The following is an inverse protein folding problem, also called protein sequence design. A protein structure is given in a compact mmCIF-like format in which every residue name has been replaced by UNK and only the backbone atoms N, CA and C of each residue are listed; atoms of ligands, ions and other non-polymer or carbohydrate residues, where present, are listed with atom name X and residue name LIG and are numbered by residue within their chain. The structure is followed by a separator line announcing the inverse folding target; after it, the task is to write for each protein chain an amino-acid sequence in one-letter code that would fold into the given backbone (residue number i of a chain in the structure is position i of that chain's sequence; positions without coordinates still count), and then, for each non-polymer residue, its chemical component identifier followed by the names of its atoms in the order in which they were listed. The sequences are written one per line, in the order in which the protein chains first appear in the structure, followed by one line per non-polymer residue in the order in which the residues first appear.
data_IF_949461819069
#
_entry.id   IF_949461819069
#
_cell.length_a   1.000
_cell.length_b   1.000
_cell.length_c   1.000
_cell.angle_alpha   90.00
_cell.angle_beta   90.00
_cell.angle_gamma   90.00
#
_symmetry.space_group_name_H-M   'P 1'
#
loop_
_entity.id
_entity.type
_entity.pdbx_description
1 polymer ?
#
# COMPACT_ATOMS: atom_id res chain seq x y z
N UNK A 1 29.28 18.97 -5.69
CA UNK A 1 28.70 17.79 -5.21
C UNK A 1 27.66 16.96 -5.66
N UNK A 2 27.99 16.40 -7.40
CA UNK A 2 26.30 15.92 -7.82
C UNK A 2 26.06 14.81 -7.30
N UNK A 3 25.44 14.54 -6.52
CA UNK A 3 25.30 12.62 -6.35
C UNK A 3 25.62 11.81 -7.14
N UNK A 4 26.37 10.57 -7.29
CA UNK A 4 26.49 9.97 -7.81
C UNK A 4 25.33 8.91 -8.28
N UNK A 5 25.60 8.25 -9.63
CA UNK A 5 24.19 7.53 -10.18
C UNK A 5 24.18 6.20 -9.22
N UNK A 6 25.44 5.87 -8.83
CA UNK A 6 25.58 4.67 -7.81
C UNK A 6 23.98 4.43 -6.85
N UNK A 7 23.92 6.00 -6.67
CA UNK A 7 23.39 6.29 -5.24
C UNK A 7 21.73 5.83 -5.24
N UNK A 8 21.24 6.13 -6.48
CA UNK A 8 20.02 6.08 -7.06
C UNK A 8 19.80 4.33 -7.50
N UNK A 9 20.81 3.66 -8.22
CA UNK A 9 20.95 2.32 -8.05
C UNK A 9 20.19 1.58 -6.40
N UNK A 10 21.28 2.22 -6.03
CA UNK A 10 21.49 1.68 -4.53
C UNK A 10 19.79 1.84 -4.08
N UNK A 11 19.31 2.84 -4.13
CA UNK A 11 18.29 3.03 -3.45
C UNK A 11 16.65 2.60 -4.49
N UNK A 12 17.03 2.45 -5.63
CA UNK A 12 16.53 1.64 -6.48
C UNK A 12 16.13 0.24 -6.15
N UNK A 13 17.28 -0.55 -5.93
CA UNK A 13 17.53 -1.43 -5.49
C UNK A 13 16.72 -2.32 -4.13
N UNK A 14 16.87 -1.12 -3.29
CA UNK A 14 16.38 -0.94 -1.88
C UNK A 14 14.96 -0.98 -1.92
N UNK A 15 14.65 -0.30 -2.53
CA UNK A 15 13.14 -0.32 -2.61
C UNK A 15 12.06 -1.45 -3.19
N UNK A 16 12.45 -1.72 -4.22
CA UNK A 16 12.22 -2.67 -5.07
C UNK A 16 12.44 -4.17 -4.46
N UNK A 17 13.64 -4.50 -3.55
CA UNK A 17 13.66 -5.70 -2.39
C UNK A 17 12.44 -5.26 -1.71
N UNK A 18 12.33 -4.45 -0.90
CA UNK A 18 11.38 -3.91 0.08
C UNK A 18 10.12 -4.23 -0.43
N UNK A 19 9.62 -3.95 -1.60
CA UNK A 19 8.24 -4.18 -2.34
C UNK A 19 8.10 -5.76 -2.58
N UNK A 20 9.12 -6.41 -2.95
CA UNK A 20 9.15 -8.29 -3.07
C UNK A 20 8.53 -8.71 -1.65
N UNK A 21 9.26 -8.17 -0.37
CA UNK A 21 9.57 -8.51 0.60
C UNK A 21 8.14 -8.29 1.58
N UNK A 22 7.48 -7.02 1.16
CA UNK A 22 6.24 -6.89 1.66
C UNK A 22 4.76 -8.07 0.48
N UNK A 23 4.98 -7.90 -0.15
CA UNK A 23 4.26 -8.87 -1.11
C UNK A 23 4.73 -10.60 -0.56
N UNK A 24 5.52 -11.23 -0.31
CA UNK A 24 6.13 -11.89 0.52
C UNK A 24 5.16 -12.68 1.80
N UNK A 25 5.14 -11.24 2.42
CA UNK A 25 4.74 -11.09 3.30
C UNK A 25 2.79 -11.27 3.69
N UNK A 26 2.04 -10.56 2.79
CA UNK A 26 1.21 -10.52 2.68
C UNK A 26 0.08 -11.45 1.77
N UNK A 27 0.80 -12.38 1.02
CA UNK A 27 0.56 -13.02 0.60
C UNK A 27 -0.18 -14.00 1.09
N UNK A 28 0.48 -14.80 2.26
CA UNK A 28 -0.38 -15.60 3.53
C UNK A 28 -1.63 -15.61 3.60
N UNK A 29 -1.90 -14.17 4.49
CA UNK A 29 -3.06 -13.48 4.50
C UNK A 29 -4.81 -13.73 3.44
N UNK A 30 -3.81 -13.21 2.23
CA UNK A 30 -4.91 -13.73 1.06
C UNK A 30 -5.02 -14.94 0.84
N UNK A 31 -4.16 -15.63 0.98
CA UNK A 31 -4.27 -17.27 0.90
C UNK A 31 -5.21 -18.17 1.60
N UNK A 32 -4.75 -17.58 3.13
CA UNK A 32 -5.48 -17.90 4.07
C UNK A 32 -7.37 -17.49 4.29
N UNK A 33 -7.03 -16.31 3.81
CA UNK A 33 -8.41 -15.51 4.05
C UNK A 33 -9.67 -16.37 3.12
N UNK A 34 -9.36 -16.57 1.39
CA UNK A 34 -9.83 -17.66 0.10
C UNK A 34 -10.06 -18.76 0.92
N UNK A 35 -9.11 -19.54 1.61
CA UNK A 35 -9.37 -21.09 1.76
C UNK A 35 -10.30 -21.35 2.85
N UNK A 36 -10.28 -20.41 4.07
CA UNK A 36 -10.17 -20.75 5.83
C UNK A 36 -11.24 -19.88 6.31
N UNK A 37 -10.89 -18.62 6.26
CA UNK A 37 -11.85 -17.61 6.53
C UNK A 37 -13.34 -16.95 6.62
N UNK A 38 -13.96 -17.56 5.30
CA UNK A 38 -15.32 -17.70 4.71
C UNK A 38 -15.78 -18.19 6.43
N UNK A 39 -16.57 -17.23 6.50
CA UNK A 39 -18.39 -17.59 7.69
C UNK A 39 -17.51 -17.47 8.79
N UNK A 40 -15.91 -17.04 8.94
CA UNK A 40 -15.66 -17.02 10.61
C UNK A 40 -16.51 -16.33 11.78
N UNK A 41 -17.13 -15.06 11.44
CA UNK A 41 -17.47 -14.77 12.47
C UNK A 41 -19.09 -14.82 12.46
N UNK A 42 -19.14 -16.02 11.71
CA UNK A 42 -21.01 -16.54 12.04
C UNK A 42 -21.85 -15.34 11.16
N UNK A 43 -22.96 -15.46 11.60
CA UNK A 43 -24.13 -14.06 11.09
C UNK A 43 -25.86 -14.25 11.82
N UNK A 44 -25.71 -14.22 13.58
CA UNK A 44 -25.64 -13.89 14.67
C UNK A 44 -25.78 -12.59 14.88
N UNK A 45 -27.29 -12.16 15.00
CA UNK A 45 -27.34 -11.00 16.08
C UNK A 45 -25.54 -10.23 16.74
N UNK A 46 -25.06 -9.03 16.16
CA UNK A 46 -23.36 -8.90 16.60
C UNK A 46 -22.75 -9.14 15.69
N UNK A 47 -22.62 -10.67 15.55
CA UNK A 47 -21.62 -11.35 14.91
C UNK A 47 -21.34 -11.02 13.26
N UNK A 48 -22.61 -10.42 12.62
CA UNK A 48 -22.47 -10.12 11.02
C UNK A 48 -22.00 -8.66 11.18
N UNK A 49 -22.44 -7.59 12.47
CA UNK A 49 -22.02 -6.70 12.76
C UNK A 49 -20.38 -6.42 12.98
N UNK A 50 -19.77 -7.68 13.56
CA UNK A 50 -18.60 -7.80 13.89
C UNK A 50 -17.44 -8.05 12.68
N UNK A 51 -18.35 -8.87 12.14
CA UNK A 51 -17.50 -9.70 10.87
C UNK A 51 -17.82 -8.73 9.86
N UNK A 52 -18.70 -7.37 9.20
CA UNK A 52 -18.43 -6.24 8.62
C UNK A 52 -17.02 -5.49 8.81
N UNK A 53 -16.99 -5.35 10.09
CA UNK A 53 -16.22 -4.37 10.59
C UNK A 53 -14.58 -5.11 10.35
N UNK A 54 -14.33 -6.23 10.75
CA UNK A 54 -13.65 -6.83 10.43
C UNK A 54 -12.94 -7.16 8.77
N UNK A 55 -14.28 -6.96 7.92
CA UNK A 55 -13.59 -7.38 6.65
C UNK A 55 -13.36 -6.11 6.21
N UNK A 56 -13.78 -4.78 6.59
CA UNK A 56 -13.17 -3.42 6.35
C UNK A 56 -12.07 -3.34 6.54
N UNK A 57 -11.61 -3.51 7.99
CA UNK A 57 -10.38 -3.35 8.58
C UNK A 57 -9.54 -3.97 7.74
N UNK A 58 -9.47 -5.52 7.66
CA UNK A 58 -8.71 -6.42 6.91
C UNK A 58 -8.43 -5.59 5.40
N UNK A 59 -9.59 -5.32 4.63
CA UNK A 59 -9.37 -4.77 3.00
C UNK A 59 -8.68 -3.99 3.29
N UNK A 60 -8.89 -2.89 4.20
CA UNK A 60 -8.20 -1.53 3.93
C UNK A 60 -6.64 -1.74 4.18
N UNK A 61 -6.44 -2.65 5.34
CA UNK A 61 -4.96 -3.10 5.67
C UNK A 61 -4.18 -3.58 4.63
N UNK A 62 -4.94 -4.65 3.79
CA UNK A 62 -3.90 -5.07 3.02
C UNK A 62 -4.14 -4.47 1.86
N UNK A 63 -4.56 -3.44 1.02
CA UNK A 63 -5.41 -2.86 0.22
C UNK A 63 -3.83 -1.67 0.06
N UNK A 64 -3.91 -1.21 1.47
CA UNK A 64 -3.04 0.44 1.65
C UNK A 64 -1.04 -0.79 1.71
N UNK A 65 -1.53 -1.89 2.26
CA UNK A 65 -0.21 -2.75 2.13
C UNK A 65 0.79 -3.11 0.43
N UNK A 66 -0.54 -3.40 -0.02
CA UNK A 66 -0.34 -3.86 -1.79
C UNK A 66 0.05 -2.19 -2.47
N UNK A 67 -0.99 -1.15 -1.99
CA UNK A 67 -0.31 0.08 -2.83
C UNK A 67 1.12 0.68 -2.60
N UNK A 68 1.06 -0.04 -1.30
CA UNK A 68 2.78 0.53 -0.72
C UNK A 68 3.96 -0.24 -1.63
N UNK A 69 3.58 -1.72 -1.62
CA UNK A 69 4.67 -2.33 -2.29
C UNK A 69 4.63 -1.90 -3.83
N UNK A 70 3.17 -1.66 -4.31
CA UNK A 70 3.15 -0.90 -5.50
C UNK A 70 3.83 0.21 -5.93
N UNK A 71 3.93 1.21 -5.10
CA UNK A 71 4.69 2.24 -5.20
C UNK A 71 6.06 2.23 -4.97
N UNK A 72 6.58 1.60 -3.73
CA UNK A 72 7.97 1.51 -3.98
C UNK A 72 8.41 0.50 -5.09
N UNK A 73 8.02 -0.17 -5.86
CA UNK A 73 8.13 -0.86 -7.40
C UNK A 73 8.01 0.40 -8.12
N UNK A 74 7.19 0.82 -8.33
CA UNK A 74 7.36 2.71 -9.28
C UNK A 74 8.26 3.53 -8.95
N UNK A 75 8.43 3.88 -7.82
CA UNK A 75 9.54 4.89 -7.49
C UNK A 75 10.57 4.09 -7.66
N UNK A 76 11.54 2.96 -7.42
CA UNK A 76 12.30 1.86 -7.48
C UNK A 76 12.64 2.82 -8.68
N UNK A 77 11.72 2.28 -9.72
CA UNK A 77 11.96 2.72 -11.44
C UNK A 77 12.20 4.24 -11.66
N UNK A 78 11.60 4.96 -11.00
CA UNK A 78 12.05 6.06 -11.18
C UNK A 78 13.37 6.52 -10.76
N UNK A 79 13.55 5.84 -9.56
CA UNK A 79 14.87 6.63 -9.32
C UNK A 79 16.33 5.49 -10.07
N UNK A 80 15.93 4.51 -10.52
CA UNK A 80 16.83 4.23 -11.34
C UNK A 80 16.99 4.66 -12.96
N UNK A 81 15.67 5.31 -13.28
CA UNK A 81 15.38 6.79 -14.72
C UNK A 81 16.49 7.76 -14.37
N UNK A 82 16.55 8.30 -12.87
CA UNK A 82 17.00 9.52 -12.47
C UNK A 82 18.54 9.05 -12.42
N UNK A 83 18.44 8.26 -12.13
CA UNK A 83 20.74 7.56 -11.83
C UNK A 83 21.00 7.30 -13.18
N UNK A 84 20.32 6.18 -14.39
CA UNK A 84 20.82 6.41 -15.58
C UNK A 84 20.99 7.82 -16.38
N UNK A 85 19.83 8.65 -16.54
CA UNK A 85 19.81 9.87 -16.83
C UNK A 85 21.23 10.64 -16.34
N UNK A 86 21.47 10.71 -14.97
CA UNK A 86 22.67 11.74 -14.40
C UNK A 86 23.98 10.32 -14.58
N UNK A 87 24.50 9.61 -14.69
CA UNK A 87 25.41 8.77 -15.22
C UNK A 87 25.94 8.89 -16.52
N UNK A 88 24.60 8.82 -17.60
CA UNK A 88 24.84 9.66 -18.84
C UNK A 88 25.22 11.09 -19.36
N UNK A 89 24.87 11.43 -18.31
CA UNK A 89 25.10 13.43 -18.35
C UNK A 89 26.42 13.61 -17.85
N UNK A 90 26.67 13.10 -17.13
CA UNK A 90 28.03 12.89 -16.14
C UNK A 90 28.71 12.09 -17.00
N UNK A 91 29.07 11.26 -17.99
CA UNK A 91 29.83 10.66 -18.90
C UNK A 91 30.69 9.80 -18.01
N UNK A 92 29.73 9.07 -17.29
CA UNK A 92 30.25 8.18 -16.02
C UNK A 92 30.90 6.95 -16.46
N UNK A 93 31.86 6.62 -15.68
CA UNK A 93 33.10 5.40 -16.04
C UNK A 93 33.01 4.40 -15.02
N UNK A 94 32.76 3.32 -14.94
CA UNK A 94 32.03 2.65 -16.44
C UNK A 94 30.60 3.02 -16.23
N UNK A 95 29.75 3.28 -17.61
CA UNK A 95 28.36 3.65 -17.54
C UNK A 95 27.36 2.82 -16.89
N UNK A 96 26.50 3.62 -16.57
CA UNK A 96 25.33 3.03 -15.73
C UNK A 96 24.58 1.96 -16.13
N UNK A 97 24.34 0.62 -16.26
CA UNK A 97 23.21 -0.21 -16.97
C UNK A 97 22.15 0.53 -16.91
N UNK A 98 21.57 0.32 -18.45
CA UNK A 98 20.58 0.36 -18.95
C UNK A 98 19.48 -0.33 -17.80
N UNK A 99 17.85 0.45 -16.71
CA UNK A 99 17.12 -0.15 -16.24
C UNK A 99 16.27 -0.93 -17.23
N UNK A 100 15.71 -1.43 -15.72
CA UNK A 100 14.00 -2.00 -16.48
C UNK A 100 13.30 -0.66 -15.62
N UNK A 101 12.21 0.02 -16.41
CA UNK A 101 11.51 0.76 -15.88
C UNK A 101 10.12 0.84 -15.78
N UNK A 102 9.70 -0.97 -16.03
CA UNK A 102 8.56 -1.38 -16.02
C UNK A 102 8.12 -0.73 -14.79
N UNK A 103 6.38 -0.34 -14.93
CA UNK A 103 5.59 -0.41 -14.04
C UNK A 103 4.61 -1.49 -13.74
N UNK A 104 4.37 -1.19 -12.31
CA UNK A 104 3.30 -2.46 -12.27
C UNK A 104 1.84 -1.40 -12.04
N UNK A 105 0.85 -2.05 -12.23
CA UNK A 105 -0.72 -1.24 -12.55
C UNK A 105 -0.85 -1.84 -10.54
N UNK A 106 -1.95 -1.05 -10.59
CA UNK A 106 -2.67 -0.81 -9.24
C UNK A 106 -3.01 -2.19 -9.12
N UNK A 107 -3.10 -2.76 -7.80
CA UNK A 107 -3.96 -4.49 -6.93
C UNK A 107 -4.56 -4.19 -6.84
N UNK A 108 -6.10 -4.74 -6.81
CA UNK A 108 -7.44 -4.17 -6.41
C UNK A 108 -7.60 -5.86 -4.99
N UNK A 109 -7.13 -5.60 -3.72
CA UNK A 109 -7.85 -6.53 -2.66
C UNK A 109 -9.24 -6.96 -2.88
N UNK A 110 -9.56 -8.01 -3.11
CA UNK A 110 -10.75 -8.93 -3.09
C UNK A 110 -10.57 -9.67 -1.60
N UNK A 111 -11.36 -9.96 -0.81
CA UNK A 111 -11.67 -10.65 0.24
C UNK A 111 -12.72 -11.46 0.29
N UNK A 112 -12.82 -12.90 0.74
CA UNK A 112 -14.35 -13.02 0.82
C UNK A 112 -14.99 -12.64 2.43
N UNK A 113 -16.50 -12.32 2.43
CA UNK A 113 -17.11 -11.76 3.55
C UNK A 113 -16.57 -12.98 4.50
N UNK A 114 -16.06 -12.66 5.91
CA UNK A 114 -16.09 -13.19 7.39
C UNK A 114 -17.50 -13.62 7.82
N UNK A 115 -18.66 -13.03 7.57
CA UNK A 115 -19.90 -13.23 7.54
C UNK A 115 -20.63 -14.77 6.65
N UNK A 116 -20.85 -15.50 7.12
CA UNK A 116 -22.00 -16.54 6.57
C UNK A 116 -23.10 -17.22 7.52
N UNK A 117 -24.12 -18.04 7.12
CA UNK A 117 -24.51 -18.96 7.66
C UNK A 117 -23.95 -20.03 8.54
N UNK A 118 -23.26 -19.97 9.22
CA UNK A 118 -22.78 -21.66 10.28
C UNK A 118 -23.33 -22.69 11.12
N UNK A 119 -25.14 -21.82 11.10
CA UNK A 119 -26.25 -22.07 12.17
C UNK A 119 -26.72 -21.18 13.07
N UNK A 120 -27.78 -22.42 13.74
CA UNK A 120 -27.83 -21.60 14.33
C UNK A 120 -27.37 -21.17 16.35
N UNK A 121 -26.07 -21.82 16.39
CA UNK A 121 -25.62 -21.55 17.81
C UNK A 121 -25.38 -22.43 18.29
N UNK A 122 -26.44 -23.70 18.09
CA UNK A 122 -26.18 -24.80 18.57
C UNK A 122 -26.57 -26.15 18.00
N UNK A 123 -26.53 -27.43 18.32
CA UNK A 123 -26.47 -28.80 17.73
C UNK A 123 -27.51 -29.61 18.54
N UNK A 124 -28.39 -30.74 17.98
CA UNK A 124 -28.56 -31.33 18.47
C UNK A 124 -27.41 -33.04 19.38
N UNK A 125 -27.98 -32.91 20.57
CA UNK A 125 -26.95 -34.24 21.05
C UNK A 125 -28.02 -35.13 21.38
N UNK A 126 -28.95 -36.08 20.89
CA UNK A 126 -30.52 -36.52 20.54
C UNK A 126 -31.12 -36.26 21.89
N UNK A 127 -32.20 -37.37 22.01
CA UNK A 127 -33.95 -37.03 22.81
C UNK A 127 -34.68 -36.91 21.98
N UNK A 128 -35.60 -36.42 22.08
CA UNK A 128 -37.38 -36.49 21.45
C UNK A 128 -37.06 -35.66 20.31
N UNK A 129 -37.36 -35.25 19.37
CA UNK A 129 -37.64 -34.57 18.30
C UNK A 129 -38.45 -33.19 18.95
N UNK A 130 -39.69 -33.25 19.29
CA UNK A 130 -40.27 -32.05 19.44
C UNK A 130 -39.69 -31.23 20.78
N UNK A 131 -38.54 -32.11 20.85
CA UNK A 131 -37.94 -31.06 22.58
C UNK A 131 -36.62 -29.85 21.12
N UNK A 132 -35.72 -30.26 20.38
CA UNK A 132 -35.24 -29.79 19.88
C UNK A 132 -36.06 -28.89 18.86
N UNK A 133 -37.51 -29.08 18.28
CA UNK A 133 -38.09 -28.56 17.19
C UNK A 133 -38.35 -27.24 18.24
N UNK A 134 -39.17 -27.53 19.21
CA UNK A 134 -39.63 -26.02 20.19
C UNK A 134 -38.43 -25.30 20.88
N UNK A 135 -37.22 -25.86 21.09
CA UNK A 135 -36.07 -25.02 21.76
C UNK A 135 -35.52 -24.57 20.10
N UNK A 136 -35.49 -24.87 19.01
CA UNK A 136 -35.15 -24.37 17.92
C UNK A 136 -36.11 -23.00 17.51
N UNK A 137 -37.11 -23.46 18.15
CA UNK A 137 -38.76 -22.26 17.26
C UNK A 137 -38.50 -21.45 18.65
N UNK A 138 -37.91 -21.34 19.64
CA UNK A 138 -38.04 -20.59 20.78
C UNK A 138 -36.89 -19.68 20.49
N UNK A 139 -35.57 -20.50 20.68
CA UNK A 139 -34.09 -19.66 20.27
C UNK A 139 -34.47 -18.82 19.34
N UNK A 140 -34.72 -19.15 17.90
CA UNK A 140 -35.05 -17.94 16.59
C UNK A 140 -36.23 -16.87 17.16
N UNK A 141 -37.04 -17.11 17.75
CA UNK A 141 -38.55 -16.07 18.57
C UNK A 141 -37.47 -15.31 18.96
N UNK A 142 -36.15 -15.62 20.44
CA UNK A 142 -36.26 -14.71 21.22
C UNK A 142 -34.98 -14.39 20.55
N UNK A 143 -33.70 -14.96 20.24
CA UNK A 143 -32.62 -14.81 19.76
C UNK A 143 -32.25 -14.12 18.28
N UNK A 144 -33.38 -14.76 17.82
CA UNK A 144 -33.16 -14.47 16.35
C UNK A 144 -31.69 -15.98 15.98
N UNK A 145 -30.48 -16.15 16.76
CA UNK A 145 -29.46 -16.89 16.29
C UNK A 145 -28.84 -16.47 17.67
N UNK A 146 -28.36 -18.06 18.09
CA UNK A 146 -26.98 -17.58 19.79
C UNK A 146 -25.62 -17.42 18.49
N UNK A 147 -24.70 -16.38 19.02
CA UNK A 147 -23.55 -16.36 18.68
C UNK A 147 -23.03 -17.36 18.00
N UNK A 148 -22.69 -17.66 16.90
CA UNK A 148 -22.56 -18.68 15.86
C UNK A 148 -20.86 -18.43 15.56
N UNK A 149 -19.95 -17.73 15.89
CA UNK A 149 -18.58 -17.47 15.13
C UNK A 149 -17.88 -19.18 15.34
N UNK A 150 -17.28 -19.11 14.42
CA UNK A 150 -16.32 -20.38 14.19
C UNK A 150 -14.68 -19.89 14.67
N UNK A 151 -14.75 -20.72 16.00
CA UNK A 151 -13.45 -20.94 16.98
C UNK A 151 -12.50 -21.51 16.24
N UNK A 152 -12.67 -22.23 15.36
CA UNK A 152 -11.19 -22.93 14.93
C UNK A 152 -10.45 -22.03 13.61
N UNK A 153 -11.91 -21.10 13.20
CA UNK A 153 -11.55 -20.20 11.78
C UNK A 153 -10.87 -18.97 12.76
N UNK A 154 -11.68 -18.05 13.22
CA UNK A 154 -11.02 -17.11 14.22
C UNK A 154 -9.55 -17.66 15.02
N UNK A 155 -9.31 -18.38 15.61
CA UNK A 155 -8.30 -19.11 16.17
C UNK A 155 -6.85 -18.93 14.85
N UNK A 156 -7.13 -19.60 13.78
CA UNK A 156 -6.39 -19.49 12.55
C UNK A 156 -6.01 -18.16 12.22
N UNK A 157 -7.21 -17.44 12.01
CA UNK A 157 -7.19 -15.97 11.34
C UNK A 157 -6.18 -15.02 12.06
N UNK A 158 -6.33 -15.23 13.67
CA UNK A 158 -5.75 -14.60 14.39
C UNK A 158 -3.90 -14.61 14.32
N UNK A 159 -3.92 -16.13 14.30
CA UNK A 159 -2.28 -16.74 14.41
C UNK A 159 -1.75 -16.02 12.82
N UNK A 160 -2.59 -15.83 11.65
CA UNK A 160 -2.16 -15.22 10.42
C UNK A 160 -1.83 -13.70 10.67
N UNK A 161 -2.55 -13.08 11.35
CA UNK A 161 -2.72 -11.60 11.52
C UNK A 161 -1.57 -11.13 12.13
N UNK A 162 -1.28 -11.94 13.49
CA UNK A 162 -0.01 -11.80 14.09
C UNK A 162 1.23 -12.31 13.39
N UNK A 163 1.38 -13.37 12.53
CA UNK A 163 2.57 -13.65 11.44
C UNK A 163 2.88 -12.62 10.83
N UNK A 164 1.70 -11.47 9.90
CA UNK A 164 1.98 -10.75 9.14
C UNK A 164 2.31 -9.55 9.99
N UNK A 165 1.82 -9.41 11.34
CA UNK A 165 2.46 -8.26 11.81
C UNK A 165 3.63 -8.36 12.39
N UNK A 166 4.50 -9.27 12.81
CA UNK A 166 5.71 -9.55 13.40
C UNK A 166 6.38 -10.07 12.47
N UNK A 167 5.87 -9.85 11.05
CA UNK A 167 7.12 -9.93 9.96
C UNK A 167 8.04 -8.91 9.67
N UNK A 168 8.87 -8.91 9.35
CA UNK A 168 9.69 -7.90 9.65
C UNK A 168 10.40 -6.96 8.23
N UNK A 169 9.45 -7.56 7.39
CA UNK A 169 9.05 -6.75 6.25
C UNK A 169 8.18 -5.53 6.11
N UNK A 170 7.10 -6.07 7.33
CA UNK A 170 6.09 -5.32 7.61
C UNK A 170 6.47 -4.88 8.57
N UNK A 171 6.75 -5.19 10.00
CA UNK A 171 7.12 -4.10 11.10
C UNK A 171 8.26 -3.21 11.32
N UNK A 172 9.52 -3.37 10.16
CA UNK A 172 10.94 -2.53 9.99
C UNK A 172 10.28 -1.79 8.62
N UNK A 173 9.54 -1.94 7.67
CA UNK A 173 9.45 -1.10 6.50
C UNK A 173 9.61 0.60 6.29
N UNK A 174 8.66 1.43 7.79
CA UNK A 174 9.07 2.56 7.98
C UNK A 174 10.74 3.08 8.29
N UNK A 175 11.41 2.37 8.81
CA UNK A 175 12.79 1.92 9.46
C UNK A 175 13.84 2.05 7.86
N UNK A 176 13.24 0.64 7.14
CA UNK A 176 14.13 0.46 5.96
C UNK A 176 14.00 1.82 4.83
N UNK A 177 12.44 2.59 5.05
CA UNK A 177 12.76 3.41 3.90
C UNK A 177 13.21 4.74 4.45
N UNK A 178 13.26 4.70 5.40
CA UNK A 178 14.23 6.42 6.05
C UNK A 178 15.82 5.83 5.71
N UNK A 179 16.00 4.66 5.54
CA UNK A 179 17.56 4.53 5.18
C UNK A 179 18.16 4.30 3.48
N UNK A 180 16.80 4.23 2.97
CA UNK A 180 16.55 4.89 1.63
C UNK A 180 16.70 6.16 1.69
N UNK A 181 15.55 7.00 2.18
CA UNK A 181 15.89 8.27 2.68
C UNK A 181 17.26 8.90 2.65
N UNK A 182 18.15 8.44 3.30
CA UNK A 182 19.22 8.78 3.76
C UNK A 182 20.04 9.12 3.30
N UNK A 183 20.18 7.86 2.09
CA UNK A 183 21.30 7.96 0.73
C UNK A 183 21.39 9.09 0.37
N UNK A 184 20.25 10.01 0.16
CA UNK A 184 20.42 11.47 -0.58
C UNK A 184 20.38 12.40 0.45
N UNK A 185 21.05 12.78 1.59
CA UNK A 185 21.32 13.65 2.50
C UNK A 185 22.42 14.71 1.99
N UNK A 186 23.25 13.69 1.48
CA UNK A 186 24.72 14.80 1.07
C UNK A 186 24.39 15.41 -0.39
N UNK A 187 23.38 15.63 -0.50
CA UNK A 187 23.06 15.65 -2.46
C UNK A 187 23.34 17.62 -2.07
N UNK A 188 23.68 17.86 -3.12
CA UNK A 188 24.10 19.76 -3.27
C UNK A 188 22.79 20.18 -4.44
N UNK A 189 22.01 19.43 -4.73
CA UNK A 189 20.55 19.99 -5.71
C UNK A 189 19.57 19.86 -4.45
N UNK A 190 19.78 20.87 -3.70
CA UNK A 190 18.20 20.98 -2.63
C UNK A 190 17.00 20.82 -3.10
N UNK A 191 16.83 21.13 -4.65
CA UNK A 191 15.60 20.96 -4.70
C UNK A 191 15.16 19.48 -5.39
N UNK A 192 15.97 18.60 -5.84
CA UNK A 192 15.83 17.78 -6.49
C UNK A 192 16.05 16.70 -4.97
N UNK A 193 16.91 16.71 -4.05
CA UNK A 193 16.91 16.05 -2.85
C UNK A 193 15.99 16.19 -2.37
N UNK A 194 14.97 17.36 -2.16
CA UNK A 194 13.78 17.59 -1.51
C UNK A 194 12.49 16.69 -2.16
N UNK A 195 12.75 17.10 -3.74
CA UNK A 195 11.38 15.82 -4.40
C UNK A 195 11.35 14.40 -3.85
N UNK A 196 12.92 14.11 -4.11
CA UNK A 196 13.17 12.23 -3.45
C UNK A 196 12.63 12.19 -2.15
N UNK A 197 13.26 13.00 -0.90
CA UNK A 197 12.92 12.65 -0.24
C UNK A 197 11.54 13.30 0.46
N UNK A 198 10.68 13.88 0.02
CA UNK A 198 9.45 13.96 0.21
C UNK A 198 8.18 12.90 -0.18
N UNK A 199 8.82 12.22 -1.36
CA UNK A 199 8.40 10.91 -1.55
C UNK A 199 8.95 9.81 -1.04
N UNK A 200 10.22 9.56 -0.63
CA UNK A 200 10.34 8.83 0.31
C UNK A 200 9.52 8.54 1.82
N UNK A 201 9.38 9.96 2.36
CA UNK A 201 8.72 10.31 3.58
C UNK A 201 7.29 9.56 3.18
N UNK A 202 6.25 9.94 1.86
CA UNK A 202 5.11 9.40 1.87
C UNK A 202 4.83 8.18 1.73
N UNK A 203 6.13 7.22 1.43
CA UNK A 203 6.26 6.17 1.18
C UNK A 203 6.25 5.35 2.69
N UNK A 204 7.14 6.19 3.76
CA UNK A 204 7.82 6.25 4.89
C UNK A 204 6.11 6.15 5.89
N UNK A 205 5.02 7.22 5.98
CA UNK A 205 4.55 7.38 6.81
C UNK A 205 3.22 6.53 6.43
N UNK A 206 3.20 5.98 5.14
CA UNK A 206 2.70 5.08 4.47
C UNK A 206 2.48 3.55 5.02
N UNK A 207 4.21 3.83 5.20
CA UNK A 207 4.49 1.83 5.84
C UNK A 207 4.14 2.28 7.43
N UNK A 208 4.42 3.25 8.26
CA UNK A 208 4.11 3.27 9.09
C UNK A 208 2.21 3.23 9.68
N UNK A 209 1.35 3.63 8.70
CA UNK A 209 0.13 3.34 9.14
C UNK A 209 -0.27 1.95 8.94
N UNK A 210 0.68 0.93 7.95
CA UNK A 210 0.13 -0.48 7.61
C UNK A 210 0.66 -1.04 8.55
N UNK A 211 2.17 -0.85 8.88
CA UNK A 211 2.24 -1.76 10.22
C UNK A 211 1.49 -1.61 11.75
N UNK A 212 1.36 0.07 12.01
CA UNK A 212 0.20 -0.43 13.19
C UNK A 212 -0.97 -1.25 12.92
N UNK A 213 -1.59 -0.93 11.47
CA UNK A 213 -3.05 -1.31 11.30
C UNK A 213 -2.86 -2.53 11.31
N UNK A 214 -1.57 -3.44 11.17
CA UNK A 214 -1.55 -4.98 10.86
C UNK A 214 -1.01 -5.42 12.67
N UNK A 215 -0.68 -4.70 13.66
CA UNK A 215 -0.66 -5.06 14.81
C UNK A 215 -1.98 -4.69 15.42
N UNK A 216 -2.59 -3.93 15.07
CA UNK A 216 -4.06 -3.96 15.93
C UNK A 216 -4.76 -4.75 14.99
N UNK A 217 -5.33 -5.09 14.39
CA UNK A 217 -6.04 -6.35 14.08
C UNK A 217 -6.47 -7.26 14.42
N UNK A 218 -5.04 -8.06 15.26
CA UNK A 218 -5.15 -9.47 15.23
C UNK A 218 -6.19 -9.28 17.02
N UNK A 219 -5.87 -8.51 17.85
CA UNK A 219 -6.50 -8.53 18.86
C UNK A 219 -7.87 -8.37 18.88
N UNK A 220 -8.62 -8.54 18.51
CA UNK A 220 -10.30 -8.44 18.49
C UNK A 220 -10.77 -9.56 17.72
N UNK A 221 -9.40 -10.03 16.88
CA UNK A 221 -9.89 -11.53 16.38
C UNK A 221 -10.01 -12.76 17.89
N UNK A 222 -8.68 -12.79 18.42
CA UNK A 222 -8.39 -13.03 19.46
C UNK A 222 -9.72 -13.32 20.75
N UNK A 223 -9.89 -11.66 20.92
CA UNK A 223 -11.22 -11.08 22.25
C UNK A 223 -12.15 -12.13 21.52
N UNK A 224 -12.70 -12.11 20.21
CA UNK A 224 -13.69 -12.89 19.66
C UNK A 224 -13.68 -14.65 19.89
N UNK A 225 -12.17 -14.80 19.63
CA UNK A 225 -12.20 -16.31 20.01
C UNK A 225 -12.85 -16.34 21.19
N UNK A 226 -11.56 -16.03 22.54
CA UNK A 226 -11.91 -16.12 23.49
C UNK A 226 -13.46 -16.18 23.88
N UNK A 227 -13.68 -15.86 23.85
CA UNK A 227 -15.54 -15.29 24.07
C UNK A 227 -16.21 -16.27 23.82
N UNK A 228 -15.99 -16.21 22.81
CA UNK A 228 -16.55 -17.75 22.26
C UNK A 228 -16.24 -19.34 22.75
N UNK A 229 -15.13 -19.01 23.18
CA UNK A 229 -14.69 -20.41 23.74
C UNK A 229 -15.16 -20.59 25.18
N UNK A 230 -15.28 -19.56 25.99
CA UNK A 230 -15.93 -19.40 27.43
C UNK A 230 -17.03 -19.00 27.22
N UNK A 231 -17.63 -18.57 26.54
CA UNK A 231 -19.80 -18.96 25.98
C UNK A 231 -20.04 -20.17 25.80
N UNK A 232 -19.74 -21.06 25.15
CA UNK A 232 -19.48 -22.41 24.97
C UNK A 232 -19.83 -23.04 26.43
N UNK A 233 -18.59 -22.78 27.53
CA UNK A 233 -18.32 -23.79 28.57
C UNK A 233 -19.81 -23.00 29.48
N UNK A 234 -19.96 -21.75 29.43
CA UNK A 234 -20.88 -21.22 30.02
C UNK A 234 -22.04 -21.40 30.12
N UNK A 235 -22.68 -21.41 28.20
CA UNK A 235 -23.83 -21.90 28.35
C UNK A 235 -24.19 -23.53 28.61
N UNK A 236 -23.16 -24.64 28.27
CA UNK A 236 -23.16 -25.76 28.80
C UNK A 236 -23.66 -26.19 30.18
N UNK A 237 -22.73 -25.19 31.13
CA UNK A 237 -22.17 -24.96 32.62
C UNK A 237 -24.47 -24.59 33.04
N UNK A 238 -24.47 -23.52 33.00
CA UNK A 238 -25.88 -22.88 33.19
C UNK A 238 -27.12 -23.82 32.73
N UNK A 239 -26.80 -24.73 31.33
CA UNK A 239 -28.20 -25.50 31.18
C UNK A 239 -28.11 -26.70 32.01
N UNK A 240 -26.88 -27.33 32.07
CA UNK A 240 -26.84 -28.49 33.07
C UNK A 240 -27.24 -28.42 34.53
N UNK A 241 -26.66 -27.41 35.39
CA UNK A 241 -27.12 -26.61 36.74
C UNK A 241 -28.40 -26.10 36.75
N UNK A 242 -29.47 -25.59 35.92
CA UNK A 242 -30.59 -24.89 36.55
C UNK A 242 -31.05 -25.95 36.62
N UNK A 243 -31.70 -25.71 37.73
CA UNK A 243 -33.10 -26.58 38.66
C UNK A 243 -34.29 -26.52 37.30
N UNK A 244 -34.20 -25.60 36.89
CA UNK A 244 -35.61 -25.40 35.41
C UNK A 244 -35.42 -26.11 34.04
N UNK A 245 -33.93 -26.73 34.03
CA UNK A 245 -33.43 -27.78 32.92
C UNK A 245 -33.43 -29.26 33.40
N UNK A 246 -34.24 -29.78 34.87
CA UNK A 246 -34.05 -30.99 34.99
C UNK A 246 -34.35 -32.03 34.08
N UNK A 247 -33.25 -33.08 33.33
CA UNK A 247 -33.30 -34.07 32.31
C UNK A 247 -33.03 -33.65 30.89
N UNK A 248 -32.27 -32.25 30.87
CA UNK A 248 -31.95 -31.60 29.76
C UNK A 248 -30.01 -31.96 30.02
N UNK A 249 -29.24 -32.02 28.70
CA UNK A 249 -28.21 -31.89 28.68
C UNK A 249 -27.16 -31.25 27.81
N UNK A 250 -26.48 -30.52 28.10
CA UNK A 250 -25.45 -29.91 27.02
C UNK A 250 -24.31 -29.85 27.34
N UNK A 251 -23.51 -30.19 25.95
CA UNK A 251 -21.84 -30.38 25.92
C UNK A 251 -21.32 -29.23 24.96
N UNK A 252 -20.10 -28.77 25.88
CA UNK A 252 -19.98 -27.67 24.46
C UNK A 252 -18.81 -27.95 23.78
N UNK A 253 -19.36 -27.54 22.76
CA UNK A 253 -18.45 -27.54 21.49
C UNK A 253 -17.85 -26.69 20.80
N UNK A 254 -17.49 -25.28 21.81
CA UNK A 254 -16.67 -24.32 21.31
C UNK A 254 -16.19 -23.58 20.11
N UNK A 255 -17.64 -23.37 19.98
CA UNK A 255 -17.74 -22.52 18.52
C UNK A 255 -17.25 -23.40 17.37
N UNK A 256 -17.40 -24.81 17.03
CA UNK A 256 -16.47 -25.66 16.01
C UNK A 256 -18.10 -25.79 15.10
N UNK A 257 -17.91 -25.44 14.00
CA UNK A 257 -18.67 -24.84 12.66
C UNK A 257 -19.74 -24.30 13.07
N UNK A 258 -19.44 -23.00 14.01
CA UNK A 258 -20.33 -22.13 14.36
C UNK A 258 -21.38 -22.58 15.76
N UNK A 259 -21.58 -23.54 16.29
CA UNK A 259 -22.12 -24.51 17.14
C UNK A 259 -21.16 -24.23 18.73
N UNK A 260 -21.85 -23.44 19.83
CA UNK A 260 -21.35 -23.02 21.38
C UNK A 260 -21.43 -24.24 21.85
N UNK A 261 -22.41 -25.07 21.53
CA UNK A 261 -23.20 -26.09 22.76
C UNK A 261 -23.90 -27.48 21.35
N UNK A 262 -23.79 -28.54 21.97
CA UNK A 262 -24.90 -29.64 21.46
C UNK A 262 -26.07 -29.54 22.83
N UNK A 263 -27.35 -30.03 22.57
CA UNK A 263 -28.12 -29.88 23.59
C UNK A 263 -29.15 -30.96 23.43
N UNK A 264 -29.73 -31.67 24.17
CA UNK A 264 -30.26 -33.27 24.34
C UNK A 264 -30.87 -33.49 25.55
N UNK A 265 -32.00 -34.00 25.47
CA UNK A 265 -32.33 -34.82 26.69
C UNK A 265 -31.52 -36.18 27.13
N UNK A 266 -31.74 -35.85 28.48
CA UNK A 266 -31.12 -37.36 29.24
C UNK A 266 -32.01 -38.32 28.83
N UNK A 267 -31.24 -39.44 28.54
CA UNK A 267 -31.63 -40.90 28.08
C UNK A 267 -32.56 -41.37 29.00
N UNK A 268 -32.77 -41.64 30.15
CA UNK A 268 -33.92 -41.70 30.99
C UNK A 268 -34.99 -40.97 31.09
N UNK A 269 -34.92 -39.57 30.33
CA UNK A 269 -36.30 -38.34 30.54
C UNK A 269 -36.27 -39.14 29.10
N UNK A 270 -35.77 -39.10 28.23
CA UNK A 270 -36.38 -39.40 26.31
C UNK A 270 -37.17 -40.46 26.42
N UNK A 271 -36.53 -41.71 27.22
CA UNK A 271 -37.69 -42.94 26.97
C UNK A 271 -39.05 -42.86 27.59
N UNK A 272 -38.97 -41.85 28.46
CA UNK A 272 -40.28 -42.10 29.02
C UNK A 272 -41.67 -40.87 28.40
N UNK A 273 -40.68 -40.20 27.48
CA UNK A 273 -41.78 -39.54 26.20
C UNK A 273 -42.66 -38.42 26.99
N UNK A 274 -41.65 -37.82 27.94
CA UNK A 274 -42.14 -36.64 28.58
C UNK A 274 -41.65 -35.57 27.84
N UNK A 275 -42.80 -34.19 27.79
CA UNK A 275 -42.51 -33.15 27.35
C UNK A 275 -41.64 -32.38 28.39
N UNK A 276 -40.27 -32.09 27.73
CA UNK A 276 -39.29 -30.81 28.88
C UNK A 276 -39.76 -29.79 28.18
N UNK A 277 -40.07 -28.15 29.27
CA UNK A 277 -39.90 -26.76 28.54
C UNK A 277 -38.71 -26.42 28.40
N UNK A 278 -38.61 -25.90 27.01
CA UNK A 278 -37.27 -25.28 26.90
C UNK A 278 -37.40 -23.89 27.67
N UNK A 279 -37.82 -23.40 28.63
CA UNK A 279 -37.94 -21.69 29.19
C UNK A 279 -37.09 -22.18 29.99
N UNK A 280 -36.68 -22.85 30.35
CA UNK A 280 -35.36 -23.20 31.21
C UNK A 280 -33.87 -23.10 30.36
N UNK A 281 -33.66 -23.70 29.12
CA UNK A 281 -32.86 -23.75 28.73
C UNK A 281 -32.58 -22.13 28.29
N UNK A 282 -33.40 -21.75 27.34
CA UNK A 282 -33.57 -20.21 26.59
C UNK A 282 -33.06 -19.65 28.13
N UNK A 283 -33.62 -19.33 29.30
CA UNK A 283 -32.92 -18.29 30.48
C UNK A 283 -31.37 -18.73 30.68
N UNK A 284 -31.16 -20.05 30.99
CA UNK A 284 -29.52 -20.63 31.01
C UNK A 284 -29.13 -20.09 29.71
N UNK A 285 -28.95 -19.70 28.39
CA UNK A 285 -28.47 -19.16 27.33
C UNK A 285 -28.20 -17.63 27.75
N UNK A 286 -29.47 -16.97 28.18
CA UNK A 286 -29.17 -15.19 28.43
C UNK A 286 -28.49 -15.33 29.17
N UNK A 287 -28.52 -16.19 30.28
CA UNK A 287 -27.73 -15.77 31.32
C UNK A 287 -26.11 -15.92 31.22
N UNK A 288 -25.70 -17.14 30.60
CA UNK A 288 -24.37 -17.51 30.30
C UNK A 288 -23.80 -16.34 29.31
N UNK A 289 -24.55 -16.05 28.81
CA UNK A 289 -24.43 -14.89 27.63
C UNK A 289 -24.01 -13.17 28.34
N UNK A 290 -25.00 -13.21 29.03
CA UNK A 290 -24.94 -11.92 29.79
C UNK A 290 -23.64 -12.15 31.14
N UNK A 291 -23.41 -12.71 31.55
CA UNK A 291 -22.56 -13.17 32.25
C UNK A 291 -20.85 -13.25 31.64
N UNK A 292 -21.03 -13.72 30.28
CA UNK A 292 -19.40 -13.62 29.65
C UNK A 292 -18.84 -12.21 28.98
N UNK A 293 -18.02 -12.78 28.18
CA UNK A 293 -17.33 -11.12 27.52
C UNK A 293 -18.28 -11.19 26.36
N UNK A 294 -18.71 -11.57 25.87
CA UNK A 294 -19.19 -11.62 24.26
C UNK A 294 -20.21 -10.50 23.70
N UNK A 295 -21.22 -10.03 24.98
CA UNK A 295 -21.77 -8.92 24.83
C UNK A 295 -20.71 -7.45 24.61
N UNK A 296 -19.15 -7.57 24.95
CA UNK A 296 -18.45 -6.57 24.50
C UNK A 296 -17.82 -7.08 23.37
N UNK A 297 -17.92 -8.06 22.97
CA UNK A 297 -17.05 -8.31 21.97
C UNK A 297 -17.87 -8.24 20.62
N UNK A 298 -19.23 -8.58 21.05
CA UNK A 298 -20.27 -8.27 19.72
C UNK A 298 -21.02 -6.71 19.71
N UNK A 299 -20.49 -5.61 21.21
CA UNK A 299 -21.52 -4.78 21.28
C UNK A 299 -22.61 -4.68 21.56
N UNK A 300 -23.48 -5.61 21.79
CA UNK A 300 -24.70 -6.50 22.32
C UNK A 300 -24.90 -6.78 23.56
N UNK A 301 -25.47 -6.02 24.29
CA UNK A 301 -25.65 -6.04 25.67
C UNK A 301 -26.59 -7.31 26.02
N UNK A 302 -27.28 -7.50 25.26
CA UNK A 302 -28.24 -8.96 25.38
C UNK A 302 -28.67 -9.12 24.07
N UNK A 303 -28.91 -11.15 24.28
CA UNK A 303 -29.33 -11.38 22.71
C UNK A 303 -30.81 -10.82 22.69
N UNK A 304 -31.52 -10.37 21.23
CA UNK A 304 -32.74 -10.08 21.05
C UNK A 304 -32.09 -10.39 19.96
N UNK A 305 -33.43 -11.25 19.07
CA UNK A 305 -33.77 -11.32 17.77
C UNK A 305 -33.61 -10.11 16.68
N UNK A 306 -34.10 -9.21 17.25
CA UNK A 306 -34.05 -7.64 16.24
C UNK A 306 -32.95 -6.62 16.81
N UNK A 307 -32.09 -6.86 17.61
CA UNK A 307 -30.75 -6.06 18.39
C UNK A 307 -29.90 -5.94 16.93
N UNK A 308 -29.16 -5.39 17.02
CA UNK A 308 -27.47 -5.07 16.66
C UNK A 308 -26.52 -5.10 17.38
N UNK A 309 -25.60 -5.11 16.89
CA UNK A 309 -23.91 -4.87 17.70
C UNK A 309 -23.70 -3.71 17.04
N UNK A 310 -23.28 -2.78 18.46
CA UNK A 310 -22.46 -1.52 17.82
C UNK A 310 -21.01 -2.03 18.50
N UNK A 311 -19.95 -2.02 17.08
CA UNK A 311 -18.91 -2.62 17.02
C UNK A 311 -17.96 -1.67 16.73
N UNK A 312 -17.03 -1.48 18.44
CA UNK A 312 -16.01 -0.48 18.61
C UNK A 312 -14.73 -1.35 18.43
N UNK A 313 -14.62 -2.67 17.98
CA UNK A 313 -13.70 -3.10 18.37
C UNK A 313 -12.15 -3.09 17.59
N UNK A 314 -12.74 -2.41 16.07
CA UNK A 314 -11.77 -2.72 15.18
C UNK A 314 -11.06 -1.13 15.16
N UNK A 315 -11.88 -0.46 16.00
CA UNK A 315 -11.70 1.47 16.18
C UNK A 315 -10.25 2.07 16.65
N UNK A 316 -9.67 1.11 16.79
CA UNK A 316 -8.13 1.22 16.88
C UNK A 316 -7.16 1.27 15.59
N UNK A 317 -7.97 0.19 14.54
CA UNK A 317 -7.63 0.26 13.38
C UNK A 317 -7.93 1.35 12.23
N UNK A 318 -6.62 2.17 12.38
CA UNK A 318 -6.87 3.43 11.41
C UNK A 318 -6.81 3.70 10.18
N UNK A 319 -8.46 2.94 10.14
CA UNK A 319 -8.89 2.90 8.64
C UNK A 319 -9.17 4.41 7.33
N UNK A 320 -9.00 5.55 8.23
CA UNK A 320 -9.03 6.40 7.20
C UNK A 320 -7.63 6.51 7.34
N UNK A 321 -6.67 6.71 8.30
CA UNK A 321 -5.15 6.57 7.75
C UNK A 321 -4.75 5.89 6.32
N UNK A 322 -5.23 4.71 6.33
CA UNK A 322 -5.00 3.81 5.37
C UNK A 322 -5.72 4.20 4.00
N UNK A 323 -6.51 4.38 4.15
CA UNK A 323 -7.77 5.06 2.89
C UNK A 323 -6.60 6.71 2.29
N UNK A 324 -6.07 7.20 3.33
CA UNK A 324 -5.27 8.70 2.87
C UNK A 324 -4.01 8.20 2.32
N UNK A 325 -3.61 6.89 3.05
CA UNK A 325 -2.03 6.35 2.46
C UNK A 325 -2.22 6.00 1.14
N UNK A 326 -3.45 4.70 0.59
CA UNK A 326 -3.48 4.61 -0.47
C UNK A 326 -3.73 5.90 -1.56
N UNK A 327 -4.47 6.99 -0.97
CA UNK A 327 -4.82 8.11 -1.82
C UNK A 327 -2.90 8.92 -2.43
N UNK A 328 -2.21 8.71 -0.96
CA UNK A 328 -1.10 9.39 -1.61
C UNK A 328 -0.34 8.61 -2.27
N UNK A 329 -0.05 6.91 -1.46
CA UNK A 329 0.88 6.12 -2.89
C UNK A 329 0.52 6.08 -4.26
N UNK A 330 -0.78 6.48 -4.87
CA UNK A 330 -1.51 6.43 -5.70
C UNK A 330 -0.93 7.29 -6.74
N UNK A 331 -0.59 8.52 -6.39
CA UNK A 331 0.17 9.72 -6.99
C UNK A 331 1.71 9.35 -7.18
N UNK A 332 2.31 8.53 -6.59
CA UNK A 332 3.26 7.38 -6.90
C UNK A 332 3.38 6.55 -7.64
N UNK A 333 2.36 5.48 -7.49
CA UNK A 333 2.29 5.00 -8.64
C UNK A 333 2.32 5.57 -10.17
N UNK A 334 1.45 6.38 -10.23
CA UNK A 334 0.96 7.12 -11.28
C UNK A 334 2.32 7.72 -11.97
N UNK A 335 3.51 8.07 -11.30
CA UNK A 335 4.84 8.74 -11.28
C UNK A 335 5.58 7.65 -12.85
N UNK A 336 5.73 8.51 -13.89
CA UNK A 336 6.15 8.08 -14.77
C UNK A 336 7.96 7.85 -14.61
N UNK A 337 8.46 6.77 -14.93
CA UNK A 337 9.80 6.73 -14.77
C UNK A 337 10.16 6.77 -16.34
N UNK A 338 11.07 7.89 -16.48
CA UNK A 338 11.72 8.12 -18.08
C UNK A 338 12.85 8.43 -18.36
N UNK A 339 13.65 7.11 -18.74
CA UNK A 339 14.60 6.81 -19.18
C UNK A 339 14.87 8.21 -20.59
N UNK A 340 15.20 8.83 -20.72
CA UNK A 340 15.59 9.87 -21.95
C UNK A 340 16.15 8.79 -22.94
N UNK A 341 15.31 8.34 -24.00
CA UNK A 341 15.74 7.34 -25.26
C UNK A 341 17.09 7.46 -25.46
N UNK A 342 18.18 6.93 -26.08
CA UNK A 342 19.02 6.67 -26.64
C UNK A 342 19.25 7.82 -27.48
N UNK A 343 18.57 8.52 -28.05
CA UNK A 343 18.36 9.59 -28.77
C UNK A 343 18.54 10.88 -27.74
N UNK A 344 19.55 11.57 -27.25
CA UNK A 344 20.30 12.19 -26.43
C UNK A 344 19.07 13.09 -25.30
N UNK A 345 19.08 13.05 -24.91
CA UNK A 345 18.13 14.51 -23.18
C UNK A 345 18.89 15.24 -23.91
N UNK A 346 18.49 16.54 -24.82
CA UNK A 346 18.89 17.47 -25.52
C UNK A 346 19.40 17.35 -26.54
N UNK A 347 18.53 16.69 -27.65
CA UNK A 347 19.10 16.94 -29.33
C UNK A 347 18.23 18.23 -29.38
N UNK A 348 19.37 18.62 -28.84
CA UNK A 348 18.97 20.23 -29.44
C UNK A 348 18.81 20.34 -31.51
N UNK A 349 17.34 20.77 -31.94
CA UNK A 349 17.91 20.63 -32.84
C UNK A 349 18.10 22.00 -33.88
N UNK A 350 18.84 22.07 -34.72
CA UNK A 350 19.08 23.71 -35.47
C UNK A 350 17.96 23.62 -36.54
N UNK A 351 17.91 24.78 -35.97
CA UNK A 351 16.31 25.07 -37.39
C UNK A 351 17.04 26.65 -38.13
N UNK A 352 17.35 26.54 -39.66
CA UNK A 352 18.02 27.61 -40.07
C UNK A 352 16.67 28.65 -40.38
N UNK A 353 16.98 29.68 -39.09
CA UNK A 353 15.94 31.06 -39.58
C UNK A 353 16.29 31.68 -40.63
N UNK A 354 14.48 32.09 -41.06
CA UNK A 354 14.74 32.71 -42.85
C UNK A 354 15.13 34.00 -42.63
N UNK A 355 15.57 34.64 -41.43
CA UNK A 355 16.38 35.85 -41.57
C UNK A 355 17.84 35.92 -41.84
N UNK A 356 18.64 34.86 -41.62
CA UNK A 356 20.06 34.41 -41.66
C UNK A 356 19.79 33.89 -43.13
N UNK A 357 21.23 34.18 -43.43
CA UNK A 357 21.94 33.37 -44.67
C UNK A 357 22.96 33.47 -44.98
N UNK A 358 23.41 32.38 -45.55
CA UNK A 358 24.94 32.24 -45.89
C UNK A 358 25.90 33.44 -45.77
N UNK A 359 25.28 34.27 -46.63
CA UNK A 359 26.81 35.31 -46.27
C UNK A 359 25.80 36.27 -45.45
N UNK A 360 26.59 37.66 -44.88
CA UNK A 360 26.28 38.79 -44.53
C UNK A 360 25.08 39.43 -45.39
N UNK A 361 23.88 39.86 -44.67
CA UNK A 361 22.81 40.70 -45.26
C UNK A 361 22.35 42.05 -44.22
N UNK A 362 22.93 42.88 -44.69
CA UNK A 362 22.78 44.53 -43.87
C UNK A 362 23.01 44.74 -42.47
N UNK A 363 22.50 43.99 -41.29
CA UNK A 363 22.57 44.52 -39.92
C UNK A 363 22.39 42.42 -39.77
N UNK A 364 22.04 41.53 -40.42
CA UNK A 364 22.11 40.34 -39.99
C UNK A 364 23.54 39.67 -40.45
N UNK A 365 23.92 39.14 -39.32
CA UNK A 365 25.10 38.20 -39.46
C UNK A 365 24.62 36.85 -39.72
N UNK A 366 25.95 36.00 -40.54
CA UNK A 366 25.59 34.67 -41.47
C UNK A 366 25.05 33.83 -40.59
N UNK A 367 24.04 32.65 -40.76
CA UNK A 367 24.20 31.04 -40.40
C UNK A 367 25.29 30.62 -40.15
N UNK A 368 25.27 29.80 -38.70
CA UNK A 368 26.37 28.98 -38.62
C UNK A 368 26.58 28.34 -39.55
N UNK A 369 28.00 27.78 -40.04
CA UNK A 369 28.14 26.88 -41.15
C UNK A 369 28.28 25.38 -40.43
N UNK A 370 28.35 25.25 -39.81
CA UNK A 370 28.35 23.66 -39.25
C UNK A 370 26.84 23.53 -38.04
N UNK A 371 26.14 24.19 -38.35
CA UNK A 371 24.86 24.88 -37.26
C UNK A 371 24.48 24.23 -35.81
N UNK A 372 24.15 22.51 -36.62
CA UNK A 372 23.82 21.18 -35.55
C UNK A 372 24.69 20.67 -35.09
N UNK A 373 26.41 20.91 -35.62
CA UNK A 373 27.41 20.12 -35.02
C UNK A 373 27.50 20.75 -33.27
N UNK A 374 27.80 22.38 -34.12
CA UNK A 374 28.15 24.02 -33.25
C UNK A 374 27.13 23.71 -32.08
N UNK A 375 25.89 23.58 -32.30
CA UNK A 375 24.41 23.44 -30.64
C UNK A 375 25.11 22.37 -30.35
N UNK A 376 24.90 21.05 -30.74
CA UNK A 376 25.32 20.22 -29.71
C UNK A 376 26.73 20.03 -28.97
N UNK A 377 27.31 20.72 -29.52
CA UNK A 377 28.81 21.33 -28.38
C UNK A 377 28.75 22.45 -27.94
N UNK A 378 27.63 23.14 -27.80
CA UNK A 378 27.33 24.33 -27.14
C UNK A 378 26.96 24.40 -25.79
N UNK A 379 27.25 25.32 -25.17
CA UNK A 379 26.96 25.72 -23.58
C UNK A 379 26.05 26.80 -23.62
N UNK A 380 25.10 26.93 -22.37
CA UNK A 380 24.62 27.66 -21.56
C UNK A 380 24.86 29.29 -21.39
N UNK A 381 24.29 29.82 -21.51
CA UNK A 381 25.53 31.35 -21.65
C UNK A 381 24.90 31.70 -19.96
N UNK A 382 23.97 31.07 -18.90
CA UNK A 382 23.98 31.24 -17.85
C UNK A 382 22.54 30.48 -17.56
N UNK A 383 22.02 29.96 -15.74
CA UNK A 383 20.89 28.91 -15.65
C UNK A 383 19.58 30.15 -16.39
N UNK A 384 19.47 31.47 -16.24
CA UNK A 384 18.29 31.80 -16.62
C UNK A 384 18.19 32.40 -17.81
N UNK A 385 18.59 31.58 -19.01
CA UNK A 385 18.50 31.72 -19.98
C UNK A 385 18.45 30.35 -20.86
N UNK A 386 17.49 30.58 -21.98
CA UNK A 386 18.15 28.76 -22.97
C UNK A 386 19.20 29.24 -23.95
N UNK A 387 19.22 30.31 -24.17
CA UNK A 387 20.41 31.10 -24.71
C UNK A 387 21.85 30.51 -24.86
N UNK A 388 22.47 29.65 -25.84
CA UNK A 388 23.60 28.83 -25.74
C UNK A 388 24.96 30.13 -26.67
N UNK A 389 25.82 29.80 -26.25
CA UNK A 389 27.08 29.44 -27.36
C UNK A 389 28.08 28.57 -27.37
N UNK A 390 28.33 28.27 -29.02
CA UNK A 390 29.41 27.40 -29.42
C UNK A 390 30.54 27.96 -29.90
N UNK A 391 31.34 27.22 -30.44
CA UNK A 391 32.72 27.73 -30.88
C UNK A 391 32.65 26.14 -32.13
N UNK A 392 32.97 26.32 -33.18
CA UNK A 392 33.14 25.63 -34.63
C UNK A 392 34.44 25.71 -34.62
N UNK A 393 35.48 24.40 -34.30
CA UNK A 393 36.46 23.97 -34.48
C UNK A 393 37.37 24.06 -36.02
N UNK A 394 36.38 23.55 -37.06
CA UNK A 394 36.98 23.41 -38.67
C UNK A 394 36.35 24.68 -38.85
N UNK A 395 36.14 25.65 -38.60
CA UNK A 395 35.64 26.91 -39.44
C UNK A 395 36.20 28.27 -38.69
N UNK A 396 36.35 27.51 -37.32
CA UNK A 396 37.15 28.83 -36.29
C UNK A 396 35.84 30.30 -35.63
N UNK A 397 35.00 29.61 -36.56
CA UNK A 397 33.63 30.76 -36.02
C UNK A 397 32.83 30.39 -34.08
N UNK A 398 32.25 31.88 -34.02
CA UNK A 398 31.29 31.66 -32.74
C UNK A 398 30.21 31.69 -33.36
N UNK A 399 28.99 30.90 -32.59
CA UNK A 399 27.77 31.07 -32.99
C UNK A 399 26.55 31.27 -31.87
N UNK A 400 25.93 32.49 -31.47
CA UNK A 400 25.40 32.52 -30.90
C UNK A 400 23.64 31.85 -31.29
N UNK A 401 23.40 30.84 -30.29
CA UNK A 401 21.91 30.41 -30.61
C UNK A 401 20.51 30.47 -29.77
N UNK A 402 19.28 30.94 -29.59
CA UNK A 402 18.46 31.35 -29.54
C UNK A 402 17.34 30.42 -29.76
N UNK A 403 16.62 29.84 -28.78
CA UNK A 403 15.36 29.04 -28.89
C UNK A 403 14.53 29.33 -29.38
N UNK A 404 14.11 28.87 -30.36
CA UNK A 404 12.42 29.35 -31.53
C UNK A 404 11.56 29.12 -30.66
N UNK A 405 11.18 28.42 -30.00
CA UNK A 405 9.71 28.31 -29.13
C UNK A 405 10.52 27.58 -27.61
N UNK A 406 10.13 28.42 -27.30
CA UNK A 406 10.49 28.06 -25.38
C UNK A 406 10.10 26.29 -25.18
N UNK A 407 11.30 25.84 -24.53
CA UNK A 407 11.26 24.60 -23.97
C UNK A 407 10.87 23.60 -25.25
N UNK A 408 10.86 24.15 -26.31
CA UNK A 408 11.02 23.21 -27.68
C UNK A 408 12.29 22.18 -28.28
N UNK A 409 13.38 22.37 -27.30
CA UNK A 409 14.47 21.96 -27.84
C UNK A 409 14.77 22.81 -29.39
N UNK A 410 14.03 23.59 -30.40
CA UNK A 410 14.70 23.87 -31.00
C UNK A 410 15.21 25.32 -31.08
N UNK A 411 16.61 25.54 -32.19
CA UNK A 411 17.26 26.60 -32.16
C UNK A 411 17.65 27.11 -33.12
N UNK A 412 17.58 28.27 -33.64
CA UNK A 412 18.49 28.94 -34.92
C UNK A 412 19.71 29.75 -34.41
N UNK A 413 20.49 29.71 -34.66
CA UNK A 413 22.04 30.38 -34.68
C UNK A 413 22.52 31.74 -35.35
N UNK A 414 23.27 32.34 -35.03
CA UNK A 414 23.60 33.53 -36.21
C UNK A 414 25.46 33.61 -35.49
N UNK A 415 26.25 33.82 -36.46
CA UNK A 415 27.73 34.01 -36.27
C UNK A 415 27.87 35.56 -35.81
N UNK A 416 29.00 35.43 -35.00
CA UNK A 416 29.29 36.24 -34.15
C UNK A 416 31.36 36.20 -34.38
N UNK A 417 32.01 37.50 -34.05
CA UNK A 417 33.31 37.73 -33.72
C UNK A 417 33.67 37.52 -32.31
N UNK A 418 34.74 37.03 -31.74
CA UNK A 418 34.68 37.39 -30.44
C UNK A 418 34.73 38.53 -29.54
N UNK A 419 34.79 39.54 -29.74
CA UNK A 419 34.99 40.83 -29.84
C UNK A 419 33.31 41.72 -30.15
N UNK A 420 32.29 40.71 -30.59
CA UNK A 420 30.63 40.83 -30.56
C UNK A 420 30.26 40.04 -29.54
N UNK A 421 31.05 38.75 -29.21
CA UNK A 421 30.75 38.41 -27.47
C UNK A 421 30.33 39.21 -26.48
N UNK A 422 29.44 38.82 -25.70
CA UNK A 422 28.85 39.54 -24.62
C UNK A 422 30.34 38.68 -23.57
N UNK A 423 30.09 39.73 -22.40
CA UNK A 423 31.08 39.27 -21.25
C UNK A 423 30.99 37.33 -21.04
N UNK A 424 29.73 37.49 -20.66
CA UNK A 424 28.60 35.93 -20.21
C UNK A 424 28.75 35.05 -20.88
N UNK A 425 29.21 35.18 -22.63
CA UNK A 425 29.14 34.63 -22.95
C UNK A 425 30.62 34.13 -23.65
N UNK A 426 31.56 35.30 -23.82
CA UNK A 426 32.86 34.74 -23.55
C UNK A 426 33.48 33.74 -22.30
N UNK A 427 32.65 34.38 -21.53
CA UNK A 427 33.18 33.48 -20.12
C UNK A 427 32.51 32.36 -19.68
N UNK A 428 31.33 31.72 -20.81
CA UNK A 428 30.82 30.65 -20.86
C UNK A 428 31.45 29.71 -21.50
N UNK A 429 32.42 29.79 -22.52
CA UNK A 429 33.14 29.30 -23.07
C UNK A 429 34.13 29.27 -22.68
N UNK A 430 35.27 29.85 -22.03
CA UNK A 430 36.50 29.67 -21.37
C UNK A 430 35.58 29.02 -20.16
N UNK A 431 34.99 28.98 -19.21
CA UNK A 431 34.65 28.31 -17.95
C UNK A 431 34.22 26.86 -18.62
N UNK A 432 34.03 26.69 -19.90
CA UNK A 432 34.17 25.39 -20.07
C UNK A 432 35.05 24.69 -20.90
N UNK A 433 36.21 25.42 -21.27
CA UNK A 433 37.33 25.08 -21.73
C UNK A 433 37.60 24.93 -22.86
N UNK A 434 36.56 25.38 -23.33
CA UNK A 434 36.31 25.16 -25.22
C UNK A 434 37.43 26.53 -25.80
N UNK A 435 37.44 27.20 -25.54
CA UNK A 435 38.59 28.46 -25.77
C UNK A 435 39.40 28.95 -24.74
N UNK A 436 40.41 29.85 -24.87
CA UNK A 436 41.18 30.88 -23.52
C UNK A 436 41.04 32.17 -23.51
N UNK A 437 40.93 32.62 -22.93
CA UNK A 437 40.70 34.24 -22.67
C UNK A 437 41.16 35.36 -23.79
N UNK A 438 41.55 34.58 -25.08
CA UNK A 438 41.96 35.73 -25.99
C UNK A 438 41.11 35.16 -27.11
N UNK A 439 40.07 33.91 -26.86
CA UNK A 439 39.00 33.75 -28.35
C UNK A 439 39.85 32.50 -28.75
N UNK A 440 40.42 32.21 -28.40
CA UNK A 440 42.02 30.96 -29.14
C UNK A 440 41.14 29.59 -28.65
N UNK A 441 41.11 28.38 -29.56
CA UNK A 441 40.74 27.06 -29.00
C UNK A 441 42.10 26.33 -28.11
N UNK A 442 41.16 25.92 -27.56
CA UNK A 442 42.47 25.28 -26.40
C UNK A 442 42.64 23.69 -26.43
#
# INVERSE_FOLDING_TARGET
MIIDWETYYTAGTKCRELAVSLRAADKPVHEAAEAQWSGMAGDAPGCMEWGQAYDEAARSTLQACASLANALTNYGAVLYAQGYNWGVTNKSSPPPPQPDISQVGEYKVALPNSTHGTGIGFGDNGGAKEFFDDLFRKVVKSFGRIPNGDADKLQKAYNTWTAFADNSAISEAPDRILLISDLFIDMDDSSHRYEIQHRLNDLHTSAQTVSLAAGRLASPINDYYEATMTLATACADEINLSEGNVGVEARAQYGRSGRLFDVGLAVSVAARGNRVPVEGTINAIQRAYRASTMPIVLGLPALDANSKGFIDAFNSVPTDGLDQAVDRLSVIIATRAEIASGDKPGALTYEKSPKHGKNQRGNAAPEPTHGQETLEESVLIKPTTSRRVGFDPDTGEFDVFDETYPESGIYHGHQRSWDQLSPDMQNALVNAGIVDRKGRPR
#
